data_IF_050273263361
#
_entry.id   IF_050273263361
#
_cell.length_a   1.000
_cell.length_b   1.000
_cell.length_c   1.000
_cell.angle_alpha   90.00
_cell.angle_beta   90.00
_cell.angle_gamma   90.00
#
_symmetry.space_group_name_H-M   'P 1'
#
loop_
_entity.id
_entity.type
_entity.pdbx_description
1 polymer ?
#
# COMPACT_ATOMS: atom_id res chain seq x y z
N UNK A 1 -15.16 -33.82 11.37
CA UNK A 1 -14.59 -32.67 11.03
C UNK A 1 -13.60 -32.70 9.52
N UNK A 2 -14.18 -32.03 8.98
CA UNK A 2 -13.38 -31.78 7.35
C UNK A 2 -12.69 -31.43 7.69
N UNK A 3 -11.07 -31.68 6.89
CA UNK A 3 -9.63 -31.62 6.53
C UNK A 3 -9.32 -31.03 5.24
N UNK A 4 -8.40 -30.16 5.33
CA UNK A 4 -7.88 -29.62 3.92
C UNK A 4 -7.01 -30.53 3.24
N UNK A 5 -6.86 -31.03 2.09
CA UNK A 5 -6.10 -32.04 1.64
C UNK A 5 -5.05 -30.86 0.13
N UNK A 6 -4.07 -31.30 0.54
CA UNK A 6 -3.40 -30.73 -1.46
C UNK A 6 -3.33 -32.03 -2.15
N UNK A 7 -3.49 -31.82 -3.48
CA UNK A 7 -3.45 -32.41 -4.61
C UNK A 7 -2.19 -32.29 -4.88
N UNK A 8 -1.39 -33.21 -4.97
CA UNK A 8 -0.16 -32.75 -5.50
C UNK A 8 0.83 -33.51 -6.71
N UNK A 9 1.05 -32.83 -7.74
CA UNK A 9 1.47 -33.27 -8.89
C UNK A 9 2.90 -32.69 -9.34
N UNK A 10 4.23 -33.72 -9.71
CA UNK A 10 5.23 -33.11 -9.98
C UNK A 10 5.68 -32.23 -8.76
N UNK A 11 5.81 -32.80 -7.74
CA UNK A 11 5.91 -31.91 -6.48
C UNK A 11 5.05 -30.35 -5.88
N UNK A 12 4.22 -30.13 -6.37
CA UNK A 12 3.43 -29.18 -6.81
C UNK A 12 2.23 -29.11 -6.48
N UNK A 13 1.37 -28.42 -5.87
CA UNK A 13 0.09 -28.51 -5.43
C UNK A 13 -0.57 -27.88 -6.14
N UNK A 14 -1.93 -29.15 -7.04
CA UNK A 14 -2.37 -28.41 -8.15
C UNK A 14 -3.88 -28.56 -7.87
N UNK A 15 -4.18 -28.82 -6.64
CA UNK A 15 -5.74 -28.49 -6.17
C UNK A 15 -5.60 -28.44 -4.54
N UNK A 16 -6.27 -27.87 -3.92
CA UNK A 16 -6.73 -27.99 -2.62
C UNK A 16 -8.02 -28.50 -1.97
N UNK A 17 -8.39 -29.38 -1.88
CA UNK A 17 -10.11 -29.95 -1.08
C UNK A 17 -10.40 -30.33 -0.08
N UNK A 18 -11.44 -29.91 0.02
CA UNK A 18 -12.10 -29.81 1.91
C UNK A 18 -12.78 -31.52 1.96
N UNK A 19 -12.14 -32.31 2.36
CA UNK A 19 -12.72 -33.44 2.60
C UNK A 19 -13.01 -34.13 3.79
N UNK A 20 -14.14 -34.91 3.99
CA UNK A 20 -15.14 -34.97 5.14
C UNK A 20 -14.68 -36.01 6.00
N UNK A 21 -13.25 -36.98 5.32
CA UNK A 21 -13.27 -38.38 5.94
C UNK A 21 -13.75 -39.30 5.52
N UNK A 22 -15.12 -39.03 5.25
CA UNK A 22 -15.66 -40.50 5.23
C UNK A 22 -16.95 -40.57 3.91
N UNK A 23 -16.65 -39.79 2.79
CA UNK A 23 -17.11 -40.04 1.94
C UNK A 23 -15.53 -40.80 0.49
N UNK A 24 -16.18 -41.87 -0.24
CA UNK A 24 -15.12 -42.02 -1.17
C UNK A 24 -14.28 -41.43 -1.88
N UNK A 25 -13.54 -40.87 -2.01
CA UNK A 25 -12.60 -39.98 -2.71
C UNK A 25 -11.06 -40.29 -3.05
N UNK A 26 -10.59 -40.06 -4.33
CA UNK A 26 -9.30 -40.00 -4.75
C UNK A 26 -9.09 -38.77 -5.79
N UNK A 27 -7.82 -38.19 -5.75
CA UNK A 27 -7.54 -37.60 -6.98
C UNK A 27 -7.35 -38.06 -8.16
N UNK A 28 -8.14 -37.45 -9.46
CA UNK A 28 -7.58 -38.85 -10.77
C UNK A 28 -6.01 -38.38 -10.88
N UNK A 29 -5.66 -37.61 -10.94
CA UNK A 29 -3.54 -37.99 -11.20
C UNK A 29 -3.44 -36.61 -9.61
N UNK A 30 -2.05 -37.63 -9.50
CA UNK A 30 -1.15 -37.13 -7.72
C UNK A 30 -1.90 -37.95 -7.04
N UNK A 31 -1.42 -37.18 -5.69
CA UNK A 31 -1.41 -37.46 -4.37
C UNK A 31 -1.66 -37.08 -3.38
N UNK A 32 -3.29 -37.19 -2.78
CA UNK A 32 -3.84 -35.72 -1.82
C UNK A 32 -3.10 -36.23 -0.39
N UNK A 33 -2.58 -35.28 0.30
CA UNK A 33 -1.16 -35.24 1.46
C UNK A 33 -2.76 -34.06 2.23
N UNK A 34 -2.35 -34.55 3.44
CA UNK A 34 -3.20 -33.19 4.48
C UNK A 34 -2.58 -32.08 4.91
N UNK A 35 -3.24 -30.88 4.33
CA UNK A 35 -2.27 -29.64 4.21
C UNK A 35 -2.75 -29.10 5.39
N UNK A 36 -1.88 -28.27 5.80
CA UNK A 36 -1.93 -27.09 7.17
C UNK A 36 -2.55 -25.91 6.48
N UNK A 37 -3.45 -25.04 7.56
CA UNK A 37 -4.64 -23.65 7.38
C UNK A 37 -2.91 -23.03 6.07
N UNK A 38 -3.77 -22.47 5.17
CA UNK A 38 -2.55 -21.56 4.19
C UNK A 38 -2.10 -22.22 3.01
N UNK A 39 -1.90 -23.22 3.11
CA UNK A 39 -1.70 -24.41 2.02
C UNK A 39 -2.31 -23.79 0.76
N UNK A 40 -1.15 -23.65 -0.17
CA UNK A 40 -2.46 -23.28 -1.70
C UNK A 40 -2.21 -23.71 -2.91
N UNK A 41 -2.80 -23.25 -4.21
CA UNK A 41 -2.20 -23.78 -5.24
C UNK A 41 -0.64 -23.37 -5.51
N UNK A 42 -0.04 -23.72 -6.68
CA UNK A 42 1.36 -23.66 -6.86
C UNK A 42 2.32 -23.76 -5.63
N UNK A 43 2.34 -24.40 -4.50
CA UNK A 43 3.01 -24.67 -3.41
C UNK A 43 3.90 -25.86 -3.75
N UNK A 44 4.66 -25.98 -3.90
CA UNK A 44 6.03 -26.89 -3.41
C UNK A 44 5.50 -28.02 -2.39
N UNK A 45 6.33 -29.43 -2.73
CA UNK A 45 5.69 -30.28 -1.50
C UNK A 45 7.10 -31.22 -2.05
N UNK A 46 8.03 -30.74 -1.01
CA UNK A 46 9.01 -31.66 -0.73
C UNK A 46 9.30 -32.48 0.86
N UNK A 47 9.82 -33.77 0.90
CA UNK A 47 10.50 -34.04 2.36
C UNK A 47 9.38 -33.48 3.45
N UNK A 48 7.89 -33.77 3.20
CA UNK A 48 6.34 -33.03 3.97
C UNK A 48 6.79 -31.94 4.19
N UNK A 49 6.67 -30.87 3.55
CA UNK A 49 6.88 -29.31 4.22
C UNK A 49 6.27 -29.25 2.61
N UNK A 50 5.06 -28.11 3.15
CA UNK A 50 5.01 -27.01 1.75
C UNK A 50 5.68 -25.89 1.64
N UNK A 51 6.10 -25.37 0.42
CA UNK A 51 7.11 -23.78 0.06
C UNK A 51 6.00 -23.21 -0.55
N UNK A 52 5.58 -22.14 -0.11
CA UNK A 52 5.30 -21.26 -0.79
C UNK A 52 6.09 -20.96 -1.81
N UNK A 53 5.73 -20.59 -3.70
CA UNK A 53 5.89 -20.15 -4.56
C UNK A 53 6.51 -19.05 -4.44
N UNK A 54 8.11 -18.58 -4.57
CA UNK A 54 8.62 -17.37 -4.32
C UNK A 54 7.76 -16.23 -5.27
N UNK A 55 6.96 -15.76 -4.70
CA UNK A 55 6.29 -14.75 -5.81
C UNK A 55 6.94 -13.36 -5.23
N UNK A 56 7.51 -12.90 -6.01
CA UNK A 56 8.36 -11.92 -5.95
C UNK A 56 7.11 -10.74 -5.24
N UNK A 57 7.45 -10.37 -3.56
CA UNK A 57 6.82 -9.31 -3.28
C UNK A 57 6.46 -8.10 -4.14
N UNK A 58 5.28 -7.54 -4.83
CA UNK A 58 4.65 -6.80 -5.30
C UNK A 58 5.39 -5.68 -5.18
N UNK A 59 6.72 -5.19 -5.56
CA UNK A 59 7.42 -4.39 -5.54
C UNK A 59 6.54 -3.00 -6.12
N UNK A 60 5.94 -2.15 -5.84
CA UNK A 60 5.20 -0.78 -6.30
C UNK A 60 6.08 -0.51 -7.36
N UNK A 61 5.54 -0.66 -8.78
CA UNK A 61 6.41 -0.08 -10.25
C UNK A 61 6.98 1.60 -9.52
N UNK A 62 7.72 2.02 -10.73
CA UNK A 62 7.96 3.47 -10.21
C UNK A 62 6.94 4.01 -10.97
N UNK A 63 6.15 3.85 -12.14
CA UNK A 63 4.66 5.07 -11.55
C UNK A 63 3.62 4.63 -10.72
N UNK A 64 3.41 3.69 -9.91
CA UNK A 64 3.00 3.79 -9.35
C UNK A 64 3.39 4.53 -7.88
N UNK A 65 4.95 4.55 -7.64
CA UNK A 65 5.61 5.25 -6.71
C UNK A 65 5.51 6.77 -7.20
N UNK A 66 5.76 7.19 -8.69
CA UNK A 66 5.10 8.53 -8.99
C UNK A 66 3.63 9.10 -8.55
N UNK A 67 2.72 8.27 -8.94
CA UNK A 67 1.45 8.41 -8.67
C UNK A 67 1.21 8.51 -7.05
N UNK A 68 1.55 8.14 -6.48
CA UNK A 68 1.78 8.31 -4.95
C UNK A 68 2.06 9.44 -4.54
N UNK A 69 3.39 9.39 -4.75
CA UNK A 69 4.56 10.89 -4.69
C UNK A 69 3.17 12.15 -4.97
N UNK A 70 3.09 12.32 -5.91
CA UNK A 70 1.97 13.08 -6.81
C UNK A 70 0.35 13.08 -5.80
N UNK A 71 -0.12 11.98 -5.15
CA UNK A 71 -1.01 12.05 -4.56
C UNK A 71 -0.75 12.82 -3.47
N UNK A 72 0.56 12.74 -2.96
CA UNK A 72 1.17 13.44 -1.22
C UNK A 72 1.29 14.82 -1.46
N UNK A 73 1.59 15.10 -2.68
CA UNK A 73 2.08 16.60 -3.30
C UNK A 73 0.67 17.54 -2.96
N UNK A 74 -0.54 16.72 -3.52
CA UNK A 74 -1.47 17.34 -3.71
C UNK A 74 -2.19 17.55 -2.22
N UNK A 75 -2.21 16.20 -1.23
CA UNK A 75 -2.74 16.43 -0.34
C UNK A 75 -2.10 17.28 0.90
N UNK A 76 -0.74 17.80 0.57
CA UNK A 76 -0.12 18.82 0.94
C UNK A 76 -0.36 20.26 1.02
N UNK A 77 -0.70 20.11 -0.32
CA UNK A 77 -1.12 21.62 -0.70
C UNK A 77 -2.55 21.53 -0.67
N UNK A 78 -3.26 21.29 -0.20
CA UNK A 78 -4.94 20.62 -0.11
C UNK A 78 -4.53 21.24 1.70
N UNK A 79 -3.83 20.70 2.37
CA UNK A 79 -3.98 21.10 4.03
C UNK A 79 -3.23 22.50 4.00
N UNK A 80 -2.39 22.52 3.28
CA UNK A 80 -1.52 24.01 3.46
C UNK A 80 -2.51 24.83 3.16
N UNK A 81 -3.46 24.70 1.98
CA UNK A 81 -4.80 26.11 1.35
C UNK A 81 -5.74 25.97 2.51
N UNK A 82 -5.89 24.63 3.20
CA UNK A 82 -7.12 24.88 4.22
C UNK A 82 -6.75 25.91 5.32
N UNK A 83 -5.14 25.69 5.70
CA UNK A 83 -4.32 26.48 6.96
C UNK A 83 -4.62 27.69 6.80
N UNK A 84 -4.69 28.33 5.31
CA UNK A 84 -4.82 30.03 4.61
C UNK A 84 -6.12 30.19 4.90
N UNK A 85 -7.25 29.63 4.54
CA UNK A 85 -8.43 30.36 4.30
C UNK A 85 -8.81 31.07 5.43
N UNK A 86 -7.65 30.86 6.67
CA UNK A 86 -8.82 31.28 8.34
C UNK A 86 -8.17 32.91 8.36
N UNK A 87 -7.11 33.34 7.48
CA UNK A 87 -6.30 34.65 7.28
C UNK A 87 -6.96 35.52 6.24
N UNK A 88 -6.78 34.65 4.82
CA UNK A 88 -8.02 35.24 4.26
C UNK A 88 -9.34 35.79 4.10
N UNK A 89 -10.20 34.79 4.87
CA UNK A 89 -11.51 35.20 5.57
C UNK A 89 -11.09 36.62 6.61
N UNK A 90 -10.61 36.54 7.23
CA UNK A 90 -10.13 37.75 8.03
C UNK A 90 -9.79 39.34 7.38
N UNK A 91 -8.80 38.74 6.78
CA UNK A 91 -8.30 39.82 5.48
C UNK A 91 -9.57 40.68 4.34
N UNK A 92 -10.47 39.53 3.87
CA UNK A 92 -11.74 39.87 3.30
C UNK A 92 -12.72 40.44 4.23
N UNK A 93 -12.51 40.35 5.10
CA UNK A 93 -13.52 41.28 6.50
C UNK A 93 -12.60 42.69 6.73
N UNK A 94 -11.76 42.48 6.09
CA UNK A 94 -11.32 44.14 6.80
C UNK A 94 -10.56 43.69 7.93
N UNK A 95 -10.25 42.91 8.63
CA UNK A 95 -9.31 43.08 10.03
C UNK A 95 -8.13 42.89 9.28
N UNK A 96 -6.87 43.28 10.26
CA UNK A 96 -5.50 43.28 10.02
C UNK A 96 -5.36 42.00 10.86
N UNK A 97 -4.26 41.44 10.10
CA UNK A 97 -3.53 40.33 11.06
C UNK A 97 -2.60 40.41 11.87
N UNK A 98 -2.66 39.87 12.94
CA UNK A 98 -1.32 39.96 13.54
C UNK A 98 0.43 40.02 12.94
N UNK A 99 1.19 40.56 13.74
CA UNK A 99 2.35 39.76 13.26
C UNK A 99 2.69 38.61 13.13
N UNK A 100 2.45 37.36 14.09
CA UNK A 100 2.60 36.38 13.97
C UNK A 100 1.42 35.49 12.77
N UNK A 101 0.66 36.02 13.05
CA UNK A 101 -0.32 35.53 12.19
C UNK A 101 0.33 35.75 10.63
N UNK A 102 0.74 36.99 10.49
CA UNK A 102 1.08 37.38 9.05
C UNK A 102 2.63 36.77 8.61
N UNK A 103 3.35 36.42 9.39
CA UNK A 103 4.34 35.33 9.47
C UNK A 103 4.27 33.73 8.93
N UNK A 104 3.30 33.28 9.81
CA UNK A 104 2.69 32.32 9.60
C UNK A 104 2.25 32.00 8.18
N UNK A 105 1.08 33.17 7.75
CA UNK A 105 0.41 33.19 6.18
C UNK A 105 1.89 33.42 5.20
N UNK A 106 2.80 33.83 5.45
CA UNK A 106 3.95 33.87 4.31
C UNK A 106 4.82 32.44 4.66
N UNK A 107 5.15 31.78 5.73
CA UNK A 107 5.61 30.72 5.95
C UNK A 107 4.84 29.44 5.23
N UNK A 108 3.80 29.50 5.39
CA UNK A 108 2.38 28.42 4.24
C UNK A 108 2.38 28.49 3.48
N UNK A 109 2.62 29.85 2.58
CA UNK A 109 2.56 30.11 1.19
C UNK A 109 3.98 29.96 0.39
N UNK A 110 4.95 30.20 1.71
CA UNK A 110 6.30 29.43 0.85
C UNK A 110 6.68 28.14 0.99
N UNK A 111 5.97 27.49 1.96
CA UNK A 111 5.86 25.96 1.62
C UNK A 111 4.78 25.58 0.91
N UNK A 112 3.78 26.09 0.25
CA UNK A 112 3.19 25.71 -0.90
C UNK A 112 3.98 25.73 -2.29
N UNK A 113 4.60 26.77 -2.04
CA UNK A 113 5.38 26.74 -3.37
C UNK A 113 6.60 25.71 -3.51
N UNK A 114 7.21 25.85 -2.18
CA UNK A 114 8.40 24.32 -2.12
C UNK A 114 7.73 23.23 -2.62
N UNK A 115 6.60 22.91 -2.36
CA UNK A 115 5.68 21.85 -2.61
C UNK A 115 5.55 21.05 -3.91
N UNK A 116 4.90 22.93 -4.19
CA UNK A 116 4.68 22.72 -5.66
C UNK A 116 5.88 22.80 -6.61
N UNK A 117 7.32 23.20 -6.35
CA UNK A 117 8.44 23.12 -7.46
C UNK A 117 9.13 21.75 -6.95
N UNK A 118 8.64 20.40 -6.33
CA UNK A 118 9.46 19.31 -6.50
C UNK A 118 8.36 18.02 -7.11
N UNK A 119 10.04 17.84 -8.56
CA UNK A 119 9.71 16.97 -8.76
C UNK A 119 9.61 15.47 -8.38
N UNK A 120 8.23 14.82 -8.47
CA UNK A 120 8.18 13.88 -7.98
C UNK A 120 8.33 12.62 -9.06
N UNK A 121 8.99 12.32 -9.78
CA UNK A 121 8.99 11.56 -11.09
C UNK A 121 10.55 11.33 -10.41
N UNK A 122 11.12 11.33 -9.67
CA UNK A 122 12.63 11.17 -8.69
C UNK A 122 12.07 9.95 -7.39
N UNK A 123 10.72 9.55 -7.52
CA UNK A 123 10.31 8.44 -6.44
C UNK A 123 10.68 7.13 -6.82
N UNK A 124 10.91 6.44 -5.01
CA UNK A 124 10.73 7.10 -4.14
C UNK A 124 11.46 8.35 -3.02
N UNK A 125 12.61 8.36 -3.78
CA UNK A 125 13.68 9.48 -2.97
C UNK A 125 13.35 11.03 -3.49
N UNK A 126 12.11 11.15 -2.15
CA UNK A 126 11.66 12.59 -2.34
C UNK A 126 11.41 13.63 -1.12
N UNK A 127 12.45 14.60 -1.10
CA UNK A 127 12.54 15.29 0.02
C UNK A 127 11.57 16.24 0.25
N UNK A 128 10.22 15.77 0.88
CA UNK A 128 9.54 16.70 1.48
C UNK A 128 9.84 18.32 2.10
N UNK A 129 9.58 19.28 2.01
CA UNK A 129 9.89 20.34 3.18
C UNK A 129 9.40 20.54 4.35
N UNK A 130 9.72 20.84 5.46
CA UNK A 130 8.93 20.46 6.65
C UNK A 130 7.90 21.78 6.95
N UNK A 131 7.03 20.97 7.74
CA UNK A 131 5.66 22.21 7.37
C UNK A 131 6.11 23.32 8.79
N UNK A 132 5.44 24.21 8.37
CA UNK A 132 5.82 24.95 9.19
C UNK A 132 4.70 25.05 10.69
N UNK A 133 5.20 26.04 11.49
CA UNK A 133 5.41 26.20 12.81
C UNK A 133 3.44 27.34 12.83
#
# INVERSE_FOLDING_TARGET
MSKTYAVIENNTVVNVVLWDGESEWSPDNGVAIPAADGVGIGWLYADGTFTAPDIPEQVKSHDELVAEAEAEKRARIDAATSRIVVWQTKLLMGRKLTDGESASLNAWMDYIDAVTAIDTSTAPDISWPELPI
#
